data_IF_752113782478
#
_entry.id   IF_752113782478
#
_cell.length_a   1.000
_cell.length_b   1.000
_cell.length_c   1.000
_cell.angle_alpha   90.00
_cell.angle_beta   90.00
_cell.angle_gamma   90.00
#
_symmetry.space_group_name_H-M   'P 1'
#
loop_
_entity.id
_entity.type
_entity.pdbx_description
1 polymer ?
#
# COMPACT_ATOMS: atom_id res chain seq x y z
N UNK A 1 -3.43 -19.02 -21.56
CA UNK A 1 -3.53 -17.69 -20.78
C UNK A 1 -4.10 -16.18 -21.92
N UNK A 2 -5.12 -15.91 -21.48
CA UNK A 2 -5.91 -14.83 -22.03
C UNK A 2 -4.79 -13.36 -21.82
N UNK A 3 -5.51 -12.35 -23.00
CA UNK A 3 -4.24 -11.34 -22.71
C UNK A 3 -4.69 -10.61 -21.14
N UNK A 4 -5.87 -10.42 -20.79
CA UNK A 4 -6.49 -9.93 -19.28
C UNK A 4 -5.74 -10.56 -18.19
N UNK A 5 -5.13 -11.76 -17.92
CA UNK A 5 -4.49 -12.20 -17.25
C UNK A 5 -3.48 -12.16 -16.77
N UNK A 6 -2.91 -12.27 -18.60
CA UNK A 6 -1.09 -11.30 -18.52
C UNK A 6 -0.81 -10.33 -17.98
N UNK A 7 -1.92 -9.41 -18.18
CA UNK A 7 -2.13 -8.06 -18.18
C UNK A 7 -2.24 -7.56 -16.22
N UNK A 8 -3.01 -8.62 -15.65
CA UNK A 8 -3.28 -8.76 -14.33
C UNK A 8 -2.21 -9.16 -13.71
N UNK A 9 -1.28 -10.25 -14.43
CA UNK A 9 0.02 -11.06 -13.19
C UNK A 9 1.27 -9.91 -13.73
N UNK A 10 1.16 -9.12 -15.02
CA UNK A 10 2.27 -8.22 -14.69
C UNK A 10 2.15 -6.87 -13.67
N UNK A 11 0.61 -6.70 -13.59
CA UNK A 11 0.52 -5.23 -12.49
C UNK A 11 0.64 -5.47 -11.29
N UNK A 12 0.24 -6.90 -11.03
CA UNK A 12 0.57 -7.58 -9.23
C UNK A 12 1.96 -7.84 -9.48
N UNK A 13 2.46 -7.73 -10.13
CA UNK A 13 4.44 -7.94 -10.33
C UNK A 13 4.48 -6.58 -10.05
N UNK A 14 4.09 -5.67 -10.41
CA UNK A 14 4.10 -4.63 -10.80
C UNK A 14 4.02 -3.81 -8.96
N UNK A 15 3.08 -3.76 -8.40
CA UNK A 15 2.45 -3.78 -7.13
C UNK A 15 3.62 -4.58 -6.33
N UNK A 16 4.19 -5.67 -6.54
CA UNK A 16 5.23 -6.33 -5.55
C UNK A 16 6.59 -5.43 -5.67
N UNK A 17 6.48 -5.36 -6.83
CA UNK A 17 8.38 -4.78 -6.81
C UNK A 17 7.88 -3.20 -6.63
N UNK A 18 7.06 -2.44 -7.02
CA UNK A 18 7.12 -0.87 -6.32
C UNK A 18 7.31 -1.17 -4.76
N UNK A 19 5.94 -2.22 -4.15
CA UNK A 19 6.45 -2.15 -2.55
C UNK A 19 7.59 -2.23 -2.16
N UNK A 20 8.18 -3.50 -2.42
CA UNK A 20 9.73 -3.73 -2.14
C UNK A 20 10.80 -2.19 -2.39
N UNK A 21 10.49 -2.02 -3.52
CA UNK A 21 11.13 -0.19 -3.77
C UNK A 21 10.41 0.78 -2.81
N UNK A 22 9.64 0.94 -2.73
CA UNK A 22 8.67 2.06 -1.66
C UNK A 22 9.37 1.86 -0.32
N UNK A 23 9.11 0.72 -0.03
CA UNK A 23 9.58 0.17 1.43
C UNK A 23 10.98 0.33 2.01
N UNK A 24 11.75 -0.26 1.00
CA UNK A 24 13.14 -0.24 0.76
C UNK A 24 14.02 0.99 0.69
N UNK A 25 13.54 1.88 -0.14
CA UNK A 25 13.64 3.34 -0.17
C UNK A 25 13.01 3.83 1.14
N UNK A 26 11.86 3.89 1.89
CA UNK A 26 11.88 4.25 3.28
C UNK A 26 12.80 3.96 4.02
N UNK A 27 12.90 2.72 4.21
CA UNK A 27 14.37 2.39 5.18
C UNK A 27 15.49 3.12 5.07
N UNK A 28 15.74 2.86 3.54
CA UNK A 28 17.54 3.48 3.36
C UNK A 28 17.24 5.16 3.54
N UNK A 29 16.33 5.62 3.17
CA UNK A 29 16.12 7.08 3.84
C UNK A 29 16.00 7.06 5.61
N UNK A 30 15.49 6.29 6.16
CA UNK A 30 15.52 6.20 7.52
C UNK A 30 16.85 6.23 8.18
N UNK A 31 17.72 5.23 7.41
CA UNK A 31 18.83 4.61 8.25
C UNK A 31 20.08 5.20 7.25
N UNK A 32 20.06 6.14 6.61
CA UNK A 32 20.69 6.78 5.98
C UNK A 32 21.16 8.37 5.05
N UNK A 33 20.01 8.82 5.65
CA UNK A 33 19.45 9.96 5.56
C UNK A 33 20.47 11.20 6.36
N UNK A 34 20.78 11.99 6.11
CA UNK A 34 21.42 13.21 6.82
C UNK A 34 20.78 14.67 7.22
N UNK A 35 19.79 14.57 6.17
CA UNK A 35 18.79 15.48 6.38
C UNK A 35 17.50 15.56 7.61
N UNK A 36 17.09 16.63 7.50
CA UNK A 36 15.70 16.71 8.67
C UNK A 36 15.02 15.77 8.58
N UNK A 37 14.18 15.15 9.89
CA UNK A 37 13.16 14.58 9.70
C UNK A 37 11.95 15.00 8.81
N UNK A 38 11.67 16.59 8.93
CA UNK A 38 10.84 16.84 7.77
C UNK A 38 11.13 17.16 6.52
N UNK A 39 12.50 17.12 5.85
CA UNK A 39 12.84 16.47 4.55
C UNK A 39 12.68 15.61 3.75
N UNK A 40 13.15 14.02 5.35
CA UNK A 40 13.14 12.82 4.66
C UNK A 40 11.42 12.13 4.97
N UNK A 41 10.42 12.98 4.97
CA UNK A 41 8.87 12.64 5.15
C UNK A 41 8.53 12.91 3.90
N UNK A 42 9.18 14.05 3.16
CA UNK A 42 8.69 14.71 1.62
C UNK A 42 9.75 14.04 0.91
N UNK A 43 10.51 13.42 0.71
CA UNK A 43 11.48 12.68 -0.13
C UNK A 43 10.98 11.04 -0.06
N UNK A 44 10.27 10.58 0.85
CA UNK A 44 9.25 9.26 0.81
C UNK A 44 7.92 9.49 0.53
N UNK A 45 7.41 10.27 0.81
CA UNK A 45 5.91 10.73 0.47
C UNK A 45 5.91 11.27 -0.97
N UNK A 46 7.25 11.70 -1.77
CA UNK A 46 7.33 11.94 -3.05
C UNK A 46 7.30 10.76 -4.06
N UNK A 47 8.53 9.82 -3.53
CA UNK A 47 8.71 8.03 -4.29
C UNK A 47 7.35 7.94 -3.97
N UNK A 48 6.78 7.49 -2.63
CA UNK A 48 5.55 6.58 -3.08
C UNK A 48 4.75 7.49 -4.18
N UNK A 49 4.21 8.66 -4.01
CA UNK A 49 3.58 9.43 -5.26
C UNK A 49 3.59 9.20 -6.26
N UNK A 50 5.40 9.12 -6.75
CA UNK A 50 5.36 8.56 -8.19
C UNK A 50 5.28 6.99 -7.94
N UNK A 51 5.40 5.73 -7.85
CA UNK A 51 4.53 4.92 -7.26
C UNK A 51 3.40 4.69 -7.70
N UNK A 52 2.58 5.23 -7.07
CA UNK A 52 1.09 5.53 -6.79
C UNK A 52 0.95 6.22 -8.79
N UNK A 53 1.02 7.05 -8.66
CA UNK A 53 1.31 7.52 -10.18
C UNK A 53 1.44 6.43 -11.45
N UNK A 54 2.71 6.24 -11.17
CA UNK A 54 3.22 4.96 -12.55
C UNK A 54 2.47 4.08 -12.36
N UNK A 55 2.01 3.74 -11.22
CA UNK A 55 0.71 2.41 -11.17
C UNK A 55 -0.82 2.95 -11.15
N UNK A 56 -0.78 3.80 -11.77
CA UNK A 56 -2.38 4.27 -12.25
C UNK A 56 -2.59 4.37 -13.78
N UNK A 57 -1.03 4.52 -14.23
CA UNK A 57 -1.15 4.95 -15.93
C UNK A 57 -1.88 3.97 -16.66
N UNK A 58 -1.84 2.36 -16.28
CA UNK A 58 -2.38 1.22 -16.81
C UNK A 58 -4.44 1.43 -17.09
N UNK A 59 -4.64 2.37 -16.36
CA UNK A 59 -6.05 2.44 -15.80
C UNK A 59 -6.43 3.45 -16.84
N UNK A 60 -5.58 4.22 -17.67
CA UNK A 60 -6.00 5.57 -18.29
C UNK A 60 -5.99 4.72 -20.17
N UNK A 61 -5.08 3.97 -19.91
CA UNK A 61 -4.56 3.56 -21.68
C UNK A 61 -5.82 1.95 -21.43
N UNK A 62 -6.38 1.63 -20.39
CA UNK A 62 -6.66 0.12 -20.14
C UNK A 62 -8.02 0.02 -19.91
N UNK A 63 -9.77 -0.07 -20.59
CA UNK A 63 -11.10 -0.01 -20.18
C UNK A 63 -11.27 -1.02 -18.94
N UNK A 64 -10.54 -2.43 -18.98
CA UNK A 64 -10.82 -2.88 -17.93
C UNK A 64 -10.47 -2.65 -16.88
N UNK A 65 -9.52 -2.58 -16.69
CA UNK A 65 -8.61 -1.70 -15.32
C UNK A 65 -9.49 -0.70 -14.71
N UNK A 66 -10.17 0.22 -15.61
CA UNK A 66 -10.90 1.62 -15.36
C UNK A 66 -12.03 1.06 -14.86
N UNK A 67 -12.80 0.20 -15.11
CA UNK A 67 -14.15 -0.49 -14.74
C UNK A 67 -14.23 -1.20 -13.13
N UNK A 68 -12.83 -2.01 -13.12
CA UNK A 68 -12.46 -2.47 -11.59
C UNK A 68 -12.45 -1.87 -10.38
N UNK A 69 -13.57 -2.08 -9.37
CA UNK A 69 -13.80 -1.52 -8.06
C UNK A 69 -12.43 -1.71 -6.95
N UNK A 70 -11.87 -2.56 -7.30
CA UNK A 70 -10.97 -2.60 -5.88
C UNK A 70 -9.62 -2.06 -6.39
N UNK A 71 -8.83 -1.82 -7.95
CA UNK A 71 -8.24 -0.93 -7.99
C UNK A 71 -8.59 0.89 -7.91
N UNK A 72 -9.87 0.85 -8.04
CA UNK A 72 -10.07 2.35 -7.48
C UNK A 72 -10.11 2.43 -6.07
N UNK A 73 -10.39 1.98 -5.50
CA UNK A 73 -10.30 1.50 -3.93
C UNK A 73 -8.52 1.86 -3.64
N UNK A 74 -7.80 0.90 -4.36
CA UNK A 74 -6.35 1.20 -3.40
C UNK A 74 -5.72 2.08 -4.36
N UNK A 75 -6.50 2.99 -5.15
CA UNK A 75 -5.78 4.55 -6.05
C UNK A 75 -6.55 5.27 -4.95
N UNK A 76 -7.25 5.43 -4.53
CA UNK A 76 -8.19 6.44 -3.61
C UNK A 76 -7.84 6.60 -2.26
N UNK A 77 -7.59 5.41 -1.65
CA UNK A 77 -7.05 5.18 -0.35
C UNK A 77 -5.30 5.09 -0.06
N UNK A 78 -4.72 4.93 -1.20
CA UNK A 78 -2.96 5.40 -1.34
C UNK A 78 -3.15 6.73 -1.34
N UNK A 79 -3.63 7.38 -2.04
CA UNK A 79 -3.97 9.11 -2.40
C UNK A 79 -4.24 10.05 -1.02
N UNK A 80 -5.05 9.14 -0.45
CA UNK A 80 -5.35 9.99 0.85
C UNK A 80 -4.54 9.53 1.96
N UNK A 81 -3.74 8.44 1.94
CA UNK A 81 -2.82 7.97 2.94
C UNK A 81 -1.32 9.22 2.54
N UNK A 82 -1.19 9.42 1.32
CA UNK A 82 -0.36 10.08 0.94
C UNK A 82 -0.79 11.69 1.45
N UNK A 83 -1.74 12.43 0.98
CA UNK A 83 -1.99 13.26 1.46
C UNK A 83 -2.03 13.60 3.32
N UNK A 84 -2.46 12.21 3.81
CA UNK A 84 -2.31 12.90 5.45
C UNK A 84 -0.77 12.69 5.68
N UNK A 85 -0.17 12.13 5.22
CA UNK A 85 1.41 11.77 5.51
C UNK A 85 2.01 13.25 5.17
N UNK A 86 1.27 14.23 3.96
CA UNK A 86 1.93 15.79 3.47
C UNK A 86 1.69 16.31 4.56
N UNK A 87 0.33 16.28 5.16
CA UNK A 87 -0.49 17.34 5.75
C UNK A 87 -0.04 17.16 6.89
N UNK A 88 0.33 16.01 7.75
CA UNK A 88 0.72 15.98 9.39
C UNK A 88 2.13 16.42 9.68
N UNK A 89 2.70 16.21 7.99
CA UNK A 89 4.57 16.84 8.03
C UNK A 89 4.63 18.29 7.56
N UNK A 90 3.66 19.14 7.66
CA UNK A 90 3.43 20.16 7.16
C UNK A 90 2.82 21.13 7.90
N UNK A 91 3.81 22.34 9.20
CA UNK A 91 3.19 23.07 9.83
C UNK A 91 2.75 23.84 9.83
N UNK A 92 2.54 24.31 8.51
CA UNK A 92 1.18 25.54 8.35
C UNK A 92 0.08 24.90 8.24
N UNK A 93 -0.14 23.63 8.10
CA UNK A 93 -1.42 22.89 8.09
C UNK A 93 -1.93 22.24 9.21
N UNK A 94 -1.07 22.18 10.26
CA UNK A 94 -0.89 21.31 11.63
C UNK A 94 -0.57 22.65 12.53
N UNK A 95 -1.17 23.97 12.67
CA UNK A 95 -0.24 24.85 13.85
C UNK A 95 -0.04 24.49 15.28
N UNK A 96 -0.86 23.78 15.84
CA UNK A 96 -0.64 23.70 17.32
C UNK A 96 0.09 22.47 17.15
N UNK A 97 1.38 22.35 18.36
CA UNK A 97 2.05 22.07 18.08
C UNK A 97 1.83 20.60 19.05
N UNK A 98 1.26 20.44 19.93
CA UNK A 98 0.79 18.89 20.11
C UNK A 98 -0.13 18.60 19.35
N UNK A 99 -0.65 18.67 19.07
CA UNK A 99 -1.52 18.24 17.51
C UNK A 99 -0.63 17.74 16.35
N UNK A 100 1.04 18.25 16.23
CA UNK A 100 1.76 18.07 14.92
C UNK A 100 2.39 16.85 15.25
N UNK A 101 3.16 16.75 16.72
CA UNK A 101 3.65 16.04 17.11
C UNK A 101 2.89 14.96 17.27
N UNK A 102 1.96 14.59 17.31
CA UNK A 102 0.89 13.68 17.54
C UNK A 102 0.67 13.12 16.24
N UNK A 103 0.36 13.98 15.48
CA UNK A 103 0.15 13.51 14.16
C UNK A 103 1.33 12.85 13.13
N UNK A 104 2.43 13.57 13.34
CA UNK A 104 3.51 12.64 12.98
C UNK A 104 4.21 11.25 13.16
N UNK A 105 3.43 11.37 14.43
CA UNK A 105 3.51 10.04 15.27
C UNK A 105 2.56 9.41 14.60
N UNK A 106 1.32 9.23 14.09
CA UNK A 106 0.33 8.17 13.51
C UNK A 106 0.69 8.33 11.74
N UNK A 107 1.26 9.40 11.43
CA UNK A 107 0.69 9.69 10.16
C UNK A 107 1.98 8.61 9.39
N UNK A 108 3.10 8.33 9.89
CA UNK A 108 3.78 8.15 8.75
C UNK A 108 4.14 6.33 8.64
N UNK A 109 3.42 5.49 9.54
CA UNK A 109 3.06 4.54 9.04
C UNK A 109 1.70 3.72 9.17
N UNK A 110 0.62 4.44 10.08
CA UNK A 110 -0.78 3.95 10.13
C UNK A 110 -1.78 4.12 9.15
N UNK A 111 -1.60 5.21 7.75
CA UNK A 111 -2.17 5.16 7.16
C UNK A 111 -2.02 3.89 5.72
N UNK A 112 -0.55 3.49 5.96
CA UNK A 112 -0.34 2.50 5.05
C UNK A 112 -0.65 1.56 5.48
N UNK A 113 -0.68 1.00 7.12
CA UNK A 113 -1.66 -0.43 7.08
C UNK A 113 -3.03 -0.41 6.82
N UNK A 114 -3.95 0.79 7.31
CA UNK A 114 -5.33 0.93 7.04
C UNK A 114 -5.02 0.80 5.34
N UNK A 115 -4.36 1.46 4.50
CA UNK A 115 -4.49 1.02 2.68
C UNK A 115 -4.33 -0.14 2.49
N UNK A 116 -3.43 -1.08 3.66
CA UNK A 116 -3.67 -2.45 2.75
C UNK A 116 -4.39 -3.54 3.68
N UNK A 117 -5.09 -2.76 4.51
CA UNK A 117 -6.40 -3.58 4.99
C UNK A 117 -7.78 -3.48 4.51
N UNK A 118 -8.30 -2.30 3.90
CA UNK A 118 -9.03 -1.72 3.09
C UNK A 118 -8.95 -2.22 1.99
N UNK A 119 -7.76 -2.19 1.24
CA UNK A 119 -7.35 -2.59 -0.28
C UNK A 119 -7.30 -3.86 -0.30
N UNK A 120 -7.18 -4.72 0.41
CA UNK A 120 -7.00 -6.11 0.35
C UNK A 120 -8.55 -7.02 0.84
N UNK A 121 -9.07 -6.14 1.29
CA UNK A 121 -10.57 -6.79 2.12
C UNK A 121 -11.57 -6.43 0.70
N UNK A 122 -11.03 -5.27 0.05
CA UNK A 122 -11.68 -5.12 -0.96
C UNK A 122 -11.57 -5.93 -2.25
N UNK A 123 -10.50 -5.66 -2.72
CA UNK A 123 -10.24 -6.89 -3.48
C UNK A 123 -10.93 -8.14 -3.33
N UNK A 124 -10.92 -8.55 -2.32
CA UNK A 124 -11.43 -9.43 -1.90
C UNK A 124 -12.84 -10.08 -2.00
N UNK A 125 -13.70 -9.01 -1.60
CA UNK A 125 -15.08 -8.51 -1.85
C UNK A 125 -15.98 -8.22 -2.75
N UNK A 126 -14.90 -7.31 -3.52
CA UNK A 126 -15.71 -6.54 -4.75
C UNK A 126 -16.00 -7.81 -6.16
N UNK A 127 -16.49 -7.35 -6.90
CA UNK A 127 -17.39 -8.19 -8.12
C UNK A 127 -16.78 -9.81 -7.81
N UNK A 128 -17.45 -10.26 -6.84
CA UNK A 128 -17.28 -11.78 -6.18
C UNK A 128 -17.63 -13.05 -7.62
N UNK A 129 -18.34 -12.11 -7.92
CA UNK A 129 -19.12 -12.94 -9.36
C UNK A 129 -18.10 -13.05 -10.77
N UNK A 130 -16.77 -11.85 -10.84
CA UNK A 130 -15.68 -11.95 -11.40
C UNK A 130 -14.87 -12.86 -11.62
N UNK A 131 -14.36 -13.56 -12.78
CA UNK A 131 -13.55 -14.15 -13.21
C UNK A 131 -11.98 -13.22 -13.21
N UNK A 132 -11.82 -12.33 -13.00
CA UNK A 132 -10.71 -11.71 -12.27
C UNK A 132 -9.95 -12.45 -11.26
N UNK A 133 -10.37 -12.52 -10.39
CA UNK A 133 -9.69 -13.20 -9.26
C UNK A 133 -10.86 -14.28 -8.23
N UNK A 134 -9.49 -15.08 -8.84
CA UNK A 134 -10.33 -16.60 -8.11
C UNK A 134 -10.59 -16.32 -6.62
N UNK A 135 -11.78 -17.92 -6.40
CA UNK A 135 -11.82 -18.12 -4.62
C UNK A 135 -10.38 -18.01 -4.02
N UNK A 136 -9.14 -18.77 -4.27
CA UNK A 136 -8.40 -19.01 -3.91
C UNK A 136 -7.49 -17.44 -3.69
N UNK A 137 -7.21 -17.16 -4.50
CA UNK A 137 -6.94 -15.60 -4.70
C UNK A 137 -7.60 -14.86 -3.62
N UNK A 138 -8.85 -14.55 -3.62
CA UNK A 138 -9.34 -14.01 -2.24
C UNK A 138 -9.50 -14.57 -1.40
N UNK A 139 -9.24 -15.50 -0.49
CA UNK A 139 -8.65 -15.70 0.51
C UNK A 139 -7.42 -15.18 0.91
N UNK A 140 -6.32 -15.33 -0.16
CA UNK A 140 -5.52 -14.58 0.24
C UNK A 140 -5.19 -12.91 0.28
N UNK A 141 -6.21 -12.64 -0.63
CA UNK A 141 -6.20 -11.11 0.15
C UNK A 141 -7.00 -10.80 1.35
N UNK A 142 -7.89 -11.76 1.67
CA UNK A 142 -8.92 -11.74 2.79
C UNK A 142 -8.24 -11.43 4.32
N UNK A 143 -7.33 -12.81 4.10
CA UNK A 143 -6.07 -12.94 5.16
C UNK A 143 -5.02 -11.92 5.24
N UNK A 144 -4.37 -11.59 4.37
CA UNK A 144 -3.92 -10.48 4.23
C UNK A 144 -4.29 -8.73 4.64
N UNK A 145 -5.57 -8.82 4.41
CA UNK A 145 -6.29 -7.56 4.85
C UNK A 145 -6.89 -7.67 6.38
N UNK A 146 -7.11 -8.69 6.94
CA UNK A 146 -7.36 -9.10 8.01
C UNK A 146 -5.50 -8.83 8.89
N UNK A 147 -4.81 -9.62 8.38
CA UNK A 147 -3.49 -9.40 9.34
C UNK A 147 -2.95 -7.68 9.07
N UNK A 148 -3.14 -7.26 7.93
CA UNK A 148 -2.95 -6.06 7.74
C UNK A 148 -3.69 -5.00 9.28
N UNK A 149 -4.89 -5.18 9.56
CA UNK A 149 -5.99 -4.70 10.22
C UNK A 149 -5.34 -4.88 11.88
N UNK A 150 -4.75 -6.52 12.05
CA UNK A 150 -4.54 -6.70 12.81
C UNK A 150 -3.18 -5.84 13.60
N UNK A 151 -1.99 -5.65 12.42
CA UNK A 151 -0.89 -4.96 12.44
C UNK A 151 -1.32 -3.74 13.00
N UNK A 152 -2.39 -3.32 12.29
CA UNK A 152 -2.73 -1.38 12.35
C UNK A 152 -3.30 -1.33 13.41
N UNK A 153 -3.81 -2.53 14.35
CA UNK A 153 -4.70 -2.16 15.61
C UNK A 153 -3.30 -2.49 16.87
N UNK A 154 -2.40 -3.26 16.50
CA UNK A 154 -1.22 -4.04 17.19
C UNK A 154 -0.33 -2.28 17.26
N UNK A 155 -0.42 -1.76 16.24
CA UNK A 155 0.43 -0.28 16.25
C UNK A 155 -0.08 1.30 17.34
N UNK A 156 -1.17 0.61 17.10
CA UNK A 156 -2.38 2.12 18.15
C UNK A 156 -1.82 1.34 19.41
N UNK A 157 -2.01 0.24 19.68
CA UNK A 157 -1.62 -0.56 21.13
C UNK A 157 0.12 -0.70 21.87
N UNK A 158 0.65 -0.83 21.00
CA UNK A 158 2.29 -0.68 20.82
C UNK A 158 2.79 -0.04 20.37
N UNK A 159 4.38 0.55 20.42
CA UNK A 159 5.01 1.20 19.79
C UNK A 159 6.05 0.28 19.54
N UNK A 160 6.35 -0.44 18.47
CA UNK A 160 7.30 -1.49 18.20
C UNK A 160 8.18 -0.84 17.45
N UNK A 161 10.10 -1.09 17.62
CA UNK A 161 11.01 -0.59 16.46
C UNK A 161 10.70 -0.43 15.26
N UNK A 162 10.90 0.92 14.48
CA UNK A 162 10.50 0.96 13.28
C UNK A 162 11.17 -0.27 12.58
N UNK A 163 12.26 -0.37 12.54
CA UNK A 163 12.62 -1.39 11.27
C UNK A 163 11.64 -2.73 11.63
N UNK A 164 10.54 -2.82 12.39
CA UNK A 164 9.64 -4.15 12.30
C UNK A 164 8.96 -3.91 11.74
N UNK A 165 8.44 -2.51 11.95
CA UNK A 165 7.20 -1.69 11.25
C UNK A 165 7.29 -1.83 9.63
N UNK A 166 8.51 -1.40 9.32
CA UNK A 166 8.97 -0.92 8.44
C UNK A 166 9.04 -2.66 7.29
N UNK A 167 9.77 -3.78 7.95
CA UNK A 167 9.09 -4.94 7.54
C UNK A 167 8.20 -5.66 7.28
N UNK A 168 7.00 -5.36 8.66
CA UNK A 168 6.07 -5.68 8.29
C UNK A 168 5.54 -4.82 7.09
N UNK A 169 5.42 -3.61 6.94
CA UNK A 169 5.01 -2.85 5.53
C UNK A 169 4.97 -3.73 4.49
N UNK A 170 6.75 -3.64 4.21
CA UNK A 170 7.09 -4.13 3.31
C UNK A 170 6.66 -5.66 2.71
N UNK A 171 6.46 -6.48 3.91
CA UNK A 171 5.74 -7.93 3.72
C UNK A 171 4.25 -8.06 3.21
N UNK A 172 3.74 -7.48 4.39
CA UNK A 172 2.60 -6.86 3.39
C UNK A 172 2.21 -6.31 2.63
N UNK A 173 2.69 -5.49 1.88
CA UNK A 173 2.65 -4.95 0.37
C UNK A 173 2.86 -6.16 -0.85
N UNK A 174 4.51 -6.95 -0.58
CA UNK A 174 4.71 -7.59 -1.86
C UNK A 174 4.05 -9.15 -1.42
N UNK A 175 4.57 -10.03 -0.18
CA UNK A 175 3.46 -11.17 -0.43
C UNK A 175 2.67 -11.34 -0.72
N UNK A 176 1.83 -10.35 -0.60
CA UNK A 176 0.10 -11.07 -1.07
C UNK A 176 -0.26 -11.11 -2.71
N UNK A 177 0.40 -9.90 -3.33
CA UNK A 177 0.76 -9.69 -4.94
C UNK A 177 1.48 -10.93 -5.20
N UNK A 178 2.40 -11.58 -4.65
CA UNK A 178 3.21 -12.59 -5.08
C UNK A 178 2.86 -13.85 -4.71
N UNK A 179 2.36 -14.00 -3.43
CA UNK A 179 1.19 -15.31 -3.35
C UNK A 179 0.03 -15.33 -4.45
N UNK A 180 -0.82 -14.32 -4.86
CA UNK A 180 -1.63 -14.36 -5.76
C UNK A 180 -1.25 -14.92 -7.43
N UNK A 181 -0.06 -14.36 -7.23
CA UNK A 181 0.14 -14.88 -8.65
C UNK A 181 0.32 -16.38 -8.89
N UNK A 182 1.46 -16.71 -7.19
CA UNK A 182 1.19 -18.17 -7.81
C UNK A 182 0.51 -19.65 -7.04
N UNK A 183 -0.73 -18.93 -6.24
CA UNK A 183 -1.98 -19.03 -6.36
C UNK A 183 -2.25 -19.51 -7.90
N UNK A 184 -2.88 -18.17 -8.96
CA UNK A 184 -3.29 -18.70 -10.53
C UNK A 184 -2.26 -19.14 -11.12
N UNK A 185 -1.12 -19.80 -10.63
CA UNK A 185 -0.17 -20.43 -11.80
C UNK A 185 -0.73 -22.08 -11.32
N UNK A 186 -0.83 -22.44 -10.28
CA UNK A 186 -1.33 -23.67 -9.89
C UNK A 186 -2.65 -24.08 -10.12
N UNK A 187 -3.90 -23.32 -10.16
CA UNK A 187 -4.74 -23.53 -10.93
C UNK A 187 -5.46 -23.70 -12.19
N UNK A 188 -3.89 -24.21 -13.30
CA UNK A 188 -3.45 -23.58 -14.95
C UNK A 188 -3.09 -25.60 -14.94
#
# INVERSE_FOLDING_TARGET
MTAVERRTQRLLGYVAVAGAVGWGGTYLVDELSTLSIAQDIYLVVVGWAVLLAAGALPRLTTPVMRRTRAWRVWLVVSAVALAVNAVANTPSLVPDPALFTLAQDYAYYHPWFAVYAVGYIATARYEPKSKLVGSAERTVYLASGALSLAVLVGLFALSPPDEYVLLAGGLLNVVPPLAAIAVRRRER
#
